data_IF_409724788723
#
_entry.id   IF_409724788723
#
_cell.length_a   1.000
_cell.length_b   1.000
_cell.length_c   1.000
_cell.angle_alpha   90.00
_cell.angle_beta   90.00
_cell.angle_gamma   90.00
#
_symmetry.space_group_name_H-M   'P 1'
#
loop_
_entity.id
_entity.type
_entity.pdbx_description
1 polymer ?
#
# COMPACT_ATOMS: atom_id res chain seq x y z
N UNK A 1 11.38 -17.51 17.78
CA UNK A 1 9.56 -17.51 17.01
C UNK A 1 9.67 -16.59 16.93
N UNK A 2 9.05 -15.62 16.01
CA UNK A 2 8.66 -14.01 15.60
C UNK A 2 7.68 -14.44 16.80
N UNK A 3 7.08 -12.82 17.68
CA UNK A 3 6.46 -12.66 18.37
C UNK A 3 5.23 -11.92 17.42
N UNK A 4 3.64 -12.57 17.72
CA UNK A 4 2.47 -11.98 16.71
C UNK A 4 2.30 -10.32 17.49
N UNK A 5 2.92 -9.77 18.04
CA UNK A 5 2.72 -8.04 18.34
C UNK A 5 4.29 -7.32 18.05
N UNK A 6 4.67 -7.69 17.02
CA UNK A 6 6.01 -6.97 16.58
C UNK A 6 5.18 -6.45 15.28
N UNK A 7 4.91 -5.36 14.54
CA UNK A 7 4.43 -4.97 12.83
C UNK A 7 5.54 -5.20 12.29
N UNK A 8 7.36 -5.11 12.37
CA UNK A 8 8.55 -4.91 11.84
C UNK A 8 8.63 -6.73 11.20
N UNK A 9 7.82 -7.56 11.82
CA UNK A 9 7.95 -8.96 11.46
C UNK A 9 7.09 -10.10 11.00
N UNK A 10 6.50 -9.25 10.38
CA UNK A 10 5.18 -9.55 9.51
C UNK A 10 5.65 -10.86 8.93
N UNK A 11 7.05 -10.75 8.31
CA UNK A 11 7.46 -11.74 7.26
C UNK A 11 8.05 -13.11 8.11
N UNK A 12 8.38 -13.12 9.36
CA UNK A 12 9.03 -14.41 10.29
C UNK A 12 7.76 -14.92 11.15
N UNK A 13 6.32 -14.33 11.07
CA UNK A 13 5.35 -14.98 12.07
C UNK A 13 4.89 -16.56 11.20
N UNK A 14 4.36 -17.61 11.59
CA UNK A 14 3.63 -18.52 11.36
C UNK A 14 2.48 -17.83 10.78
N UNK A 15 2.02 -16.79 11.16
CA UNK A 15 0.32 -17.14 10.16
C UNK A 15 0.13 -16.08 9.10
N UNK A 16 1.50 -15.53 8.58
CA UNK A 16 2.00 -14.60 7.51
C UNK A 16 1.47 -14.76 6.16
N UNK A 17 1.19 -16.20 6.03
CA UNK A 17 1.20 -16.65 4.59
C UNK A 17 -0.43 -16.75 4.65
N UNK A 18 -1.31 -17.15 5.60
CA UNK A 18 -2.54 -17.41 5.67
C UNK A 18 -3.31 -15.83 5.78
N UNK A 19 -2.32 -14.51 6.58
CA UNK A 19 -2.96 -13.43 6.43
C UNK A 19 -2.97 -12.76 5.09
N UNK A 20 -1.70 -13.08 4.09
CA UNK A 20 -1.21 -12.68 3.20
C UNK A 20 -2.68 -13.26 1.76
N UNK A 21 -2.75 -14.57 2.25
CA UNK A 21 -3.96 -15.22 1.31
C UNK A 21 -5.45 -14.34 1.18
N UNK A 22 -6.24 -14.17 3.10
CA UNK A 22 -7.04 -13.58 3.22
C UNK A 22 -7.14 -12.15 2.48
N UNK A 23 -6.05 -11.34 2.54
CA UNK A 23 -6.43 -10.25 2.26
C UNK A 23 -6.16 -10.13 0.49
N UNK A 24 -5.56 -11.26 -0.10
CA UNK A 24 -5.62 -10.93 -1.40
C UNK A 24 -7.21 -11.58 -1.66
N UNK A 25 -7.73 -12.54 -0.88
CA UNK A 25 -8.84 -12.90 -0.99
C UNK A 25 -9.96 -12.06 -0.70
N UNK A 26 -10.23 -11.30 0.07
CA UNK A 26 -10.81 -10.04 0.28
C UNK A 26 -10.64 -8.89 -0.37
N UNK A 27 -9.61 -8.43 -1.65
CA UNK A 27 -9.58 -7.74 -2.59
C UNK A 27 -10.21 -8.15 -4.08
N UNK A 28 -11.40 -7.41 -3.75
CA UNK A 28 -11.85 -7.08 -4.61
C UNK A 28 -11.69 -7.17 -6.20
N UNK A 29 -10.08 -6.40 -6.63
CA UNK A 29 -9.36 -6.33 -7.62
C UNK A 29 -7.73 -7.09 -7.51
N UNK A 30 -7.17 -7.01 -8.78
CA UNK A 30 -6.11 -8.20 -8.60
C UNK A 30 -5.58 -6.85 -9.78
N UNK A 31 -4.24 -6.28 -9.47
CA UNK A 31 -3.33 -5.50 -10.29
C UNK A 31 -3.48 -5.39 -11.66
N UNK A 32 -4.13 -4.21 -12.25
CA UNK A 32 -4.13 -4.81 -14.10
C UNK A 32 -5.68 -5.13 -14.38
N UNK A 33 -5.94 -5.93 -13.18
CA UNK A 33 -8.14 -6.22 -13.36
C UNK A 33 -8.69 -5.02 -13.51
N UNK A 34 -10.07 -5.54 -14.27
CA UNK A 34 -11.24 -4.32 -13.86
C UNK A 34 -11.37 -3.16 -12.96
N UNK A 35 -11.25 -4.19 -11.63
CA UNK A 35 -11.25 -3.21 -10.73
C UNK A 35 -10.29 -2.73 -10.28
N UNK A 36 -9.24 -3.25 -10.63
CA UNK A 36 -7.78 -2.07 -10.30
C UNK A 36 -8.77 -0.46 -10.52
N UNK A 37 -7.22 0.52 -9.38
CA UNK A 37 -7.22 1.67 -9.87
C UNK A 37 -6.36 1.66 -10.66
N UNK A 38 -7.06 2.31 -12.15
CA UNK A 38 -5.98 2.87 -13.22
C UNK A 38 -4.68 4.24 -13.01
N UNK A 39 -3.80 4.11 -12.76
CA UNK A 39 -2.61 4.50 -12.29
C UNK A 39 -2.36 6.01 -12.94
N UNK A 40 -2.67 6.28 -13.76
CA UNK A 40 -3.09 7.49 -13.53
C UNK A 40 -4.01 8.28 -13.38
N UNK A 41 -5.08 8.17 -13.11
CA UNK A 41 -6.04 8.65 -12.46
C UNK A 41 -5.64 9.02 -10.64
N UNK A 42 -4.79 7.33 -10.78
CA UNK A 42 -4.68 7.31 -8.75
C UNK A 42 -3.12 8.33 -8.97
N UNK A 43 -2.39 8.61 -9.84
CA UNK A 43 -1.06 9.50 -9.40
C UNK A 43 -1.76 10.62 -9.62
N UNK A 44 -2.81 11.15 -10.72
CA UNK A 44 -3.55 12.87 -10.49
C UNK A 44 -4.06 12.80 -9.27
N UNK A 45 -4.86 12.12 -8.57
CA UNK A 45 -5.33 12.19 -7.26
C UNK A 45 -4.71 12.32 -6.01
N UNK A 46 -3.49 11.46 -6.07
CA UNK A 46 -2.64 11.53 -5.22
C UNK A 46 -1.88 13.10 -5.09
N UNK A 47 -1.75 13.66 -6.30
CA UNK A 47 -1.00 14.55 -6.49
C UNK A 47 -1.51 16.04 -6.44
N UNK A 48 -2.99 15.57 -6.25
CA UNK A 48 -4.07 16.81 -6.12
C UNK A 48 -4.23 16.33 -4.34
N UNK A 49 -3.96 15.08 -3.93
CA UNK A 49 -4.40 15.22 -2.45
C UNK A 49 -3.30 15.63 -1.57
N UNK A 50 -1.85 15.90 -2.15
CA UNK A 50 -1.09 16.61 -1.45
C UNK A 50 -1.03 17.85 -0.82
N UNK A 51 -0.74 18.06 -0.09
CA UNK A 51 -0.53 19.98 0.55
C UNK A 51 0.44 20.37 -0.35
N UNK A 52 0.06 22.17 -0.90
CA UNK A 52 1.03 23.13 -1.13
C UNK A 52 2.41 22.63 -0.23
N UNK A 53 2.21 22.81 1.26
CA UNK A 53 3.50 22.07 2.11
C UNK A 53 4.46 21.57 1.53
N UNK A 54 3.34 20.49 1.56
CA UNK A 54 4.29 18.77 1.66
C UNK A 54 5.02 18.67 -0.33
N UNK A 55 4.56 19.32 -1.21
CA UNK A 55 4.88 19.78 -2.77
C UNK A 55 6.13 20.17 -2.43
N UNK A 56 6.41 21.36 -1.41
CA UNK A 56 7.66 22.41 -1.54
C UNK A 56 8.34 21.41 -0.62
N UNK A 57 8.24 20.84 0.24
CA UNK A 57 9.41 20.14 0.76
C UNK A 57 9.89 18.98 0.01
N UNK A 58 9.22 18.36 -0.77
CA UNK A 58 9.54 17.09 -2.06
C UNK A 58 10.04 17.30 -2.73
N UNK A 59 10.08 18.87 -3.32
CA UNK A 59 10.89 19.08 -3.99
C UNK A 59 12.09 19.69 -3.92
N UNK A 60 12.60 20.02 -2.28
CA UNK A 60 13.57 20.51 -2.12
C UNK A 60 14.52 19.61 -2.06
N UNK A 61 14.13 18.34 -2.07
CA UNK A 61 14.61 17.08 -1.48
C UNK A 61 15.39 16.27 -3.11
N UNK A 62 15.31 17.20 -4.46
CA UNK A 62 15.28 16.28 -5.31
C UNK A 62 15.83 16.80 -6.81
#
# INVERSE_FOLDING_TARGET
MATDNNPGEFGNRSDTEEQAQKGGQESTGSFGDSNSADPQQAGKEGAQAQSTEDKAKGGRNS
#
